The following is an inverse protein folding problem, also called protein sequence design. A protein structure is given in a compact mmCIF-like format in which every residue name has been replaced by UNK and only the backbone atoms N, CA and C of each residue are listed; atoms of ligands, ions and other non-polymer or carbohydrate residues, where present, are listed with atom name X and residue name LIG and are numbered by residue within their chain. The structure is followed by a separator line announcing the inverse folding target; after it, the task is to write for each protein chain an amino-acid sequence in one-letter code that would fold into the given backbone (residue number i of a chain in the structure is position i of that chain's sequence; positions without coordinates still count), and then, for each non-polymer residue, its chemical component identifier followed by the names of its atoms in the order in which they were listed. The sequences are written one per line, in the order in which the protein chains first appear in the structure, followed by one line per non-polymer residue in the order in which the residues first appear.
data_IF_050558167842
#
_entry.id   IF_050558167842
#
_cell.length_a   1.000
_cell.length_b   1.000
_cell.length_c   1.000
_cell.angle_alpha   90.00
_cell.angle_beta   90.00
_cell.angle_gamma   90.00
#
_symmetry.space_group_name_H-M   'P 1'
#
loop_
_entity.id
_entity.type
_entity.pdbx_description
1 polymer ?
#
# COMPACT_ATOMS: atom_id res chain seq x y z
N UNK A 1 1.36 -2.14 10.93
CA UNK A 1 0.79 -3.17 9.90
C UNK A 1 1.23 -3.35 8.63
N UNK A 2 1.83 -4.71 8.40
CA UNK A 2 2.57 -5.04 7.00
C UNK A 2 1.61 -6.07 6.68
N UNK A 3 2.05 -5.91 5.47
CA UNK A 3 1.76 -7.11 4.10
C UNK A 3 2.36 -8.10 3.71
N UNK A 4 2.37 -9.18 3.83
CA UNK A 4 3.07 -10.58 3.67
C UNK A 4 2.61 -11.14 2.73
N UNK A 5 3.10 -11.47 1.78
CA UNK A 5 2.64 -11.77 0.12
C UNK A 5 2.71 -13.44 0.71
N UNK A 6 1.96 -14.37 0.57
CA UNK A 6 1.54 -15.90 0.79
C UNK A 6 2.95 -17.01 0.01
N UNK A 7 2.83 -15.90 -1.15
CA UNK A 7 3.87 -16.94 -2.27
C UNK A 7 5.19 -16.42 -1.76
N UNK A 8 5.58 -15.89 -0.46
CA UNK A 8 7.12 -15.14 -0.50
C UNK A 8 7.59 -14.14 -1.38
N UNK A 9 8.50 -13.89 -0.47
CA UNK A 9 9.19 -12.08 -1.23
C UNK A 9 9.84 -12.77 -2.81
N UNK A 10 10.13 -12.06 -3.64
CA UNK A 10 10.90 -12.20 -4.78
C UNK A 10 11.81 -10.85 -4.53
N UNK A 11 13.21 -11.04 -4.69
CA UNK A 11 13.96 -10.08 -5.14
C UNK A 11 14.70 -10.13 -6.50
N UNK A 12 14.76 -9.05 -7.96
CA UNK A 12 15.32 -8.88 -8.86
C UNK A 12 16.74 -8.58 -8.48
N UNK A 13 17.45 -9.60 -9.29
CA UNK A 13 19.20 -8.78 -9.33
C UNK A 13 18.86 -7.55 -9.84
N UNK A 14 20.36 -6.73 -9.50
CA UNK A 14 20.79 -5.79 -10.93
C UNK A 14 20.63 -5.94 -11.80
N UNK A 15 21.10 -6.87 -12.89
CA UNK A 15 21.46 -7.00 -14.00
C UNK A 15 19.64 -7.39 -14.42
N UNK A 16 18.46 -8.09 -14.19
CA UNK A 16 17.22 -8.29 -14.10
C UNK A 16 16.83 -6.58 -14.62
N UNK A 17 17.10 -6.03 -14.07
CA UNK A 17 16.44 -4.56 -13.13
C UNK A 17 16.68 -3.40 -14.79
N UNK A 18 18.16 -4.09 -14.88
CA UNK A 18 18.70 -2.82 -16.27
C UNK A 18 17.95 -3.42 -17.53
N UNK A 19 17.56 -4.99 -17.33
CA UNK A 19 17.13 -5.35 -18.52
C UNK A 19 15.52 -5.14 -18.79
N UNK A 20 15.04 -4.80 -17.74
CA UNK A 20 13.52 -4.61 -17.51
C UNK A 20 12.84 -3.07 -18.23
N UNK A 21 12.06 -3.23 -19.06
CA UNK A 21 11.08 -1.76 -19.50
C UNK A 21 10.59 -1.54 -18.02
N UNK A 22 10.99 0.32 -17.87
CA UNK A 22 10.60 0.76 -16.99
C UNK A 22 9.48 0.94 -16.20
N UNK A 23 8.05 0.35 -16.98
CA UNK A 23 6.45 -0.43 -16.11
C UNK A 23 6.79 -1.38 -15.68
N UNK A 24 7.47 -2.50 -16.21
CA UNK A 24 7.67 -3.72 -15.81
C UNK A 24 6.53 -4.08 -14.61
N UNK A 25 6.41 -3.39 -13.49
CA UNK A 25 6.28 -4.26 -12.51
C UNK A 25 4.09 -4.20 -12.87
N UNK A 26 3.67 -2.97 -13.75
CA UNK A 26 2.51 -2.94 -13.90
C UNK A 26 2.04 -4.33 -14.70
N UNK A 27 3.10 -4.51 -15.55
CA UNK A 27 2.82 -5.81 -16.43
C UNK A 27 3.06 -7.12 -16.29
N UNK A 28 4.00 -7.28 -14.77
CA UNK A 28 4.09 -8.45 -13.70
C UNK A 28 3.14 -8.60 -13.03
N UNK A 29 2.49 -7.67 -12.65
CA UNK A 29 1.27 -8.19 -11.85
C UNK A 29 0.14 -8.56 -12.42
N UNK A 30 -0.36 -7.82 -13.81
CA UNK A 30 -1.21 -8.31 -15.00
C UNK A 30 -1.10 -9.76 -14.91
N UNK A 31 -0.15 -10.25 -15.19
CA UNK A 31 0.51 -11.82 -15.55
C UNK A 31 0.33 -12.50 -14.42
N UNK A 32 1.02 -11.96 -13.12
CA UNK A 32 1.23 -13.39 -12.21
C UNK A 32 -0.94 -13.42 -11.68
N UNK A 33 -1.37 -12.60 -12.20
CA UNK A 33 -3.08 -12.61 -11.35
C UNK A 33 -3.30 -13.53 -12.94
N UNK A 34 -2.73 -13.92 -14.13
CA UNK A 34 -3.84 -14.28 -14.58
C UNK A 34 -3.41 -16.20 -14.39
N UNK A 35 -2.44 -16.26 -13.51
CA UNK A 35 -2.10 -17.71 -13.18
C UNK A 35 -2.60 -18.01 -12.06
N UNK A 36 -3.26 -17.16 -11.46
CA UNK A 36 -4.14 -17.46 -10.15
C UNK A 36 -4.11 -16.24 -9.44
N UNK A 37 -5.22 -16.29 -8.34
CA UNK A 37 -5.41 -15.13 -7.40
C UNK A 37 -3.94 -15.03 -6.19
N UNK A 38 -3.51 -13.38 -6.25
CA UNK A 38 -2.63 -12.95 -5.69
C UNK A 38 -2.88 -12.84 -3.89
N UNK A 39 -2.00 -13.21 -3.02
CA UNK A 39 -2.78 -13.01 -1.67
C UNK A 39 -1.54 -12.14 -0.62
N UNK A 40 -2.48 -11.18 0.00
CA UNK A 40 -1.10 -11.01 1.17
C UNK A 40 -1.68 -10.98 2.13
N UNK A 41 -1.05 -11.45 3.31
CA UNK A 41 -1.64 -11.61 4.79
C UNK A 41 -1.22 -10.03 5.32
N UNK A 42 -2.14 -9.43 5.93
CA UNK A 42 -2.44 -8.24 6.79
C UNK A 42 -2.22 -8.49 8.34
N UNK A 43 -1.33 -8.15 8.66
CA UNK A 43 -0.33 -8.19 9.95
C UNK A 43 -0.85 -7.12 10.65
N UNK A 44 -1.14 -7.07 11.84
CA UNK A 44 -1.55 -5.47 12.50
C UNK A 44 -0.51 -6.29 14.07
N UNK A 45 0.28 -4.79 14.55
CA UNK A 45 0.73 -4.51 15.86
C UNK A 45 -0.11 -4.06 16.22
N UNK A 46 -0.13 -4.33 17.67
CA UNK A 46 -1.05 -3.83 18.62
C UNK A 46 -0.02 -2.95 19.52
N UNK A 47 0.08 -1.01 19.34
CA UNK A 47 0.64 -0.20 20.21
C UNK A 47 0.15 -0.66 21.79
N UNK A 48 0.69 -0.17 22.57
CA UNK A 48 0.73 0.10 24.01
C UNK A 48 0.48 1.23 24.67
N UNK A 49 0.38 2.27 26.02
CA UNK A 49 -0.15 2.91 25.97
C UNK A 49 1.31 3.77 26.15
N UNK A 50 2.10 4.98 25.36
CA UNK A 50 3.26 5.58 25.55
C UNK A 50 3.97 5.06 24.48
N UNK A 51 3.34 4.07 23.28
CA UNK A 51 4.45 4.62 22.29
C UNK A 51 4.07 5.53 21.15
N UNK A 52 5.24 6.01 20.49
CA UNK A 52 4.99 6.81 19.30
C UNK A 52 4.17 7.02 18.80
N UNK A 53 3.33 7.88 18.60
CA UNK A 53 2.51 7.73 17.72
C UNK A 53 1.97 8.67 16.54
N UNK A 54 3.14 9.91 17.04
CA UNK A 54 3.18 11.59 16.48
C UNK A 54 4.68 11.21 15.56
N UNK A 55 5.42 11.10 15.95
CA UNK A 55 6.82 11.04 15.08
C UNK A 55 6.64 9.89 13.87
N UNK A 56 6.48 9.51 13.09
CA UNK A 56 6.80 8.03 12.17
C UNK A 56 8.34 8.05 11.93
N UNK A 57 9.47 8.65 12.41
CA UNK A 57 10.31 8.04 12.51
C UNK A 57 10.89 7.11 13.31
N UNK A 58 9.96 6.89 14.60
CA UNK A 58 10.19 6.11 15.92
C UNK A 58 9.60 4.99 15.76
N UNK A 59 10.76 4.04 15.95
CA UNK A 59 9.93 2.26 15.73
C UNK A 59 9.34 2.28 17.20
N UNK A 60 8.69 1.37 17.38
CA UNK A 60 7.81 0.85 18.38
C UNK A 60 8.14 -0.55 19.19
N UNK A 61 8.64 -0.44 20.23
CA UNK A 61 9.48 -1.54 21.21
C UNK A 61 9.04 -2.91 20.31
N UNK A 62 10.75 -3.86 20.16
CA UNK A 62 10.27 -4.71 19.86
C UNK A 62 9.24 -5.60 21.00
N UNK A 63 8.90 -6.74 20.31
CA UNK A 63 7.49 -7.78 21.13
C UNK A 63 6.34 -7.24 21.54
N UNK A 64 6.09 -6.18 20.67
CA UNK A 64 4.39 -6.04 20.50
C UNK A 64 3.69 -7.25 19.84
N UNK A 65 2.53 -7.24 20.58
CA UNK A 65 1.67 -8.43 20.21
C UNK A 65 1.53 -8.04 18.64
N UNK A 66 1.33 -8.90 17.98
CA UNK A 66 0.95 -8.86 16.14
C UNK A 66 -0.23 -10.25 16.67
N UNK A 67 -0.65 -9.63 15.07
CA UNK A 67 -2.01 -10.85 14.67
C UNK A 67 -2.16 -10.57 13.34
N UNK A 68 -2.35 -11.84 12.78
CA UNK A 68 -3.37 -11.44 11.23
C UNK A 68 -4.59 -11.17 11.45
N UNK A 69 -4.80 -10.24 10.58
CA UNK A 69 -5.76 -9.24 10.89
C UNK A 69 -6.69 -9.71 9.61
N UNK A 70 -6.17 -10.48 8.15
CA UNK A 70 -7.15 -10.30 7.18
C UNK A 70 -6.18 -10.56 6.04
N UNK A 71 -6.39 -11.37 5.20
CA UNK A 71 -6.06 -11.80 3.90
C UNK A 71 -6.58 -10.99 2.52
N UNK A 72 -5.54 -9.86 1.97
CA UNK A 72 -6.30 -9.04 1.00
C UNK A 72 -5.65 -10.08 -0.38
N UNK A 73 -6.81 -10.21 -1.00
CA UNK A 73 -6.88 -11.02 -2.45
C UNK A 73 -7.08 -10.26 -3.44
N UNK A 74 -5.97 -10.31 -5.05
CA UNK A 74 -6.54 -9.67 -5.90
C UNK A 74 -6.22 -10.83 -7.12
N UNK A 75 -8.00 -10.97 -7.45
CA UNK A 75 -8.39 -11.82 -8.84
C UNK A 75 -8.42 -11.36 -9.69
N UNK A 76 -8.17 -10.06 -10.02
CA UNK A 76 -8.29 -9.21 -11.49
C UNK A 76 -7.04 -8.58 -11.26
N UNK A 77 -6.33 -7.91 -12.36
CA UNK A 77 -5.72 -6.90 -12.23
C UNK A 77 -6.06 -5.96 -14.04
N UNK A 78 -5.93 -4.85 -14.50
CA UNK A 78 -5.95 -4.51 -16.03
C UNK A 78 -5.01 -2.97 -16.28
N UNK A 79 -4.87 -2.74 -16.49
CA UNK A 79 -3.82 -1.48 -17.26
C UNK A 79 -4.48 -0.24 -16.57
N UNK A 80 -3.57 0.14 -16.71
CA UNK A 80 -4.12 1.79 -15.34
C UNK A 80 -4.92 2.58 -16.21
N UNK A 81 -4.53 2.73 -17.74
CA UNK A 81 -5.45 3.53 -18.86
C UNK A 81 -6.17 2.95 -18.84
N UNK A 82 -7.50 3.52 -18.92
CA UNK A 82 -8.89 3.62 -18.74
C UNK A 82 -9.48 3.03 -17.50
N UNK A 83 -8.83 2.70 -16.78
CA UNK A 83 -9.49 2.39 -15.88
C UNK A 83 -9.98 3.36 -14.52
N UNK A 84 -11.30 2.93 -13.93
CA UNK A 84 -11.77 3.15 -12.87
C UNK A 84 -11.11 4.22 -11.40
N UNK A 85 -10.21 3.52 -11.55
CA UNK A 85 -9.04 4.24 -10.23
C UNK A 85 -8.75 5.44 -10.92
N UNK A 86 -8.59 5.80 -11.90
CA UNK A 86 -8.38 7.53 -12.47
C UNK A 86 -9.06 8.37 -11.50
N UNK A 87 -10.42 7.53 -11.26
CA UNK A 87 -11.28 8.80 -10.49
C UNK A 87 -11.44 8.88 -8.90
N UNK A 88 -10.88 7.67 -8.55
CA UNK A 88 -10.32 7.62 -7.15
C UNK A 88 -9.25 8.26 -6.14
N UNK A 89 -9.81 9.38 -5.38
CA UNK A 89 -8.90 9.70 -4.42
C UNK A 89 -8.60 9.00 -3.27
N UNK A 90 -7.07 8.44 -3.34
CA UNK A 90 -6.79 7.60 -2.21
C UNK A 90 -5.95 8.46 -1.14
N UNK A 91 -7.12 9.82 -0.66
CA UNK A 91 -6.71 9.84 0.43
C UNK A 91 -6.39 9.10 1.83
N UNK A 92 -5.59 8.90 2.11
CA UNK A 92 -5.53 7.63 3.64
C UNK A 92 -5.85 8.48 4.73
N UNK A 93 -6.37 9.29 4.86
CA UNK A 93 -7.74 10.15 6.12
C UNK A 93 -9.15 9.90 5.66
N UNK A 94 -9.43 9.11 4.58
CA UNK A 94 -10.33 8.51 4.36
C UNK A 94 -10.93 7.34 5.07
N UNK A 95 -11.30 7.22 5.75
CA UNK A 95 -11.38 5.70 7.04
C UNK A 95 -12.94 5.73 7.10
N UNK A 96 -12.85 4.24 7.20
CA UNK A 96 -14.26 3.69 7.99
C UNK A 96 -14.53 3.81 9.22
N UNK A 97 -15.76 3.50 9.78
CA UNK A 97 -16.05 3.41 11.09
C UNK A 97 -15.11 2.32 11.76
N UNK A 98 -14.61 2.76 12.60
CA UNK A 98 -13.87 1.72 13.92
C UNK A 98 -11.98 2.42 13.75
N UNK A 99 -11.75 3.12 12.78
CA UNK A 99 -10.12 3.41 12.11
C UNK A 99 -10.49 5.45 12.46
N UNK A 100 -9.19 5.51 13.30
CA UNK A 100 -9.33 7.19 13.45
C UNK A 100 -7.73 7.30 13.01
N UNK A 101 -7.28 8.55 12.43
CA UNK A 101 -5.57 8.56 12.15
C UNK A 101 -5.21 8.95 13.61
N UNK A 102 -4.03 8.98 14.01
CA UNK A 102 -3.20 9.58 15.00
C UNK A 102 -2.62 10.90 14.55
N UNK A 103 -2.63 11.78 15.42
CA UNK A 103 -1.95 13.22 15.43
C UNK A 103 -0.52 13.15 14.76
N UNK A 104 -0.14 12.68 13.85
CA UNK A 104 1.07 12.29 13.40
C UNK A 104 0.88 13.69 12.00
N UNK A 105 1.86 14.58 12.38
CA UNK A 105 1.65 15.72 11.04
C UNK A 105 2.28 15.13 9.78
N UNK A 106 2.92 14.09 9.67
CA UNK A 106 2.98 13.43 8.29
C UNK A 106 1.95 13.31 7.56
N UNK A 107 1.23 12.33 8.38
CA UNK A 107 0.06 11.47 7.56
C UNK A 107 -1.29 12.59 7.55
N UNK A 108 -1.09 13.38 8.86
CA UNK A 108 -2.29 15.01 8.21
C UNK A 108 -2.11 15.74 6.94
N UNK A 109 -0.35 15.43 6.98
CA UNK A 109 -0.45 16.50 5.60
C UNK A 109 -0.28 15.67 4.29
N UNK A 110 -0.95 14.27 4.24
CA UNK A 110 -0.83 13.24 3.31
C UNK A 110 -2.11 13.63 2.14
N UNK A 111 -3.27 13.90 3.08
CA UNK A 111 -4.63 14.32 2.26
C UNK A 111 -4.25 15.85 1.49
N UNK A 112 -4.05 16.85 1.58
CA UNK A 112 -3.96 18.04 0.71
C UNK A 112 -3.08 17.05 -0.08
N UNK A 113 -1.98 16.59 -0.07
CA UNK A 113 -0.76 16.40 -1.21
C UNK A 113 -1.26 15.07 -2.17
N UNK A 114 -2.68 14.22 -1.94
CA UNK A 114 -3.40 13.50 -2.38
C UNK A 114 -4.37 14.05 -3.41
N UNK A 115 -4.75 14.96 -2.61
CA UNK A 115 -5.92 16.02 -3.81
C UNK A 115 -5.54 16.80 -4.77
N UNK A 116 -4.15 17.38 -4.31
CA UNK A 116 -3.44 17.49 -6.00
C UNK A 116 -2.52 16.66 -6.41
N UNK A 117 -2.50 15.43 -6.01
CA UNK A 117 -2.03 14.32 -7.50
C UNK A 117 -3.20 13.63 -8.06
N UNK A 118 -4.41 14.27 -7.50
CA UNK A 118 -5.92 13.29 -7.57
C UNK A 118 -6.27 14.17 -8.94
N UNK A 119 -6.40 15.62 -8.73
CA UNK A 119 -6.56 16.95 -9.77
C UNK A 119 -5.65 17.03 -10.94
N UNK A 120 -4.22 16.54 -10.88
CA UNK A 120 -3.62 16.18 -11.89
C UNK A 120 -3.95 14.59 -12.55
N UNK A 121 -3.89 14.09 -12.05
CA UNK A 121 -4.41 12.74 -13.00
C UNK A 121 -5.67 12.93 -13.74
N UNK A 122 -6.72 13.93 -12.90
CA UNK A 122 -7.78 13.75 -14.22
C UNK A 122 -7.35 14.93 -15.08
N UNK A 123 -6.70 15.16 -15.26
CA UNK A 123 -6.15 16.40 -16.29
C UNK A 123 -4.95 15.87 -16.76
N UNK A 124 -4.71 14.83 -17.02
CA UNK A 124 -3.66 14.35 -17.55
C UNK A 124 -2.15 14.22 -17.46
N UNK A 125 -1.84 15.04 -16.17
CA UNK A 125 -0.48 15.55 -15.77
C UNK A 125 0.45 14.35 -15.15
#
# INVERSE_FOLDING_TARGET
MRFIPEDGEKELTNAQLTSMPRDFLQQALIDRVKQGPVKWDMWVTVGEPGDPETDPTLLWPAGRKEFKARTLTFTSAAPQEGAECKNINYDPLVMSDGIAPTDDPVLLFRSPSYAVSFVKRLQGQ
#
